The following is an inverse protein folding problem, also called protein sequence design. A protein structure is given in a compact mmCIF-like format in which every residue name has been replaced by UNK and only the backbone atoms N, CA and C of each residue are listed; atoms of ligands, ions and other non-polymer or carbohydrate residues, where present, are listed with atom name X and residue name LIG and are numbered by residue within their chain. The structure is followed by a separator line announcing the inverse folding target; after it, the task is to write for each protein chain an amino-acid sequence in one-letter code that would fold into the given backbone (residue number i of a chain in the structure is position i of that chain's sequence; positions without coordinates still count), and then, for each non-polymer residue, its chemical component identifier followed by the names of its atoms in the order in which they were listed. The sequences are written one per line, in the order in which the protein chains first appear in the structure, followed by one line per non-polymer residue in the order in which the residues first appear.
data_IF_147575473247
#
_entry.id   IF_147575473247
#
_cell.length_a   1.000
_cell.length_b   1.000
_cell.length_c   1.000
_cell.angle_alpha   90.00
_cell.angle_beta   90.00
_cell.angle_gamma   90.00
#
_symmetry.space_group_name_H-M   'P 1'
#
loop_
_entity.id
_entity.type
_entity.pdbx_description
1 polymer ?
#
# COMPACT_ATOMS: atom_id res chain seq x y z
N UNK A 1 17.90 -3.35 7.45
CA UNK A 1 16.90 -2.38 6.94
C UNK A 1 15.50 -2.24 7.35
N UNK A 2 14.97 -1.55 8.00
CA UNK A 2 13.78 -1.67 8.81
C UNK A 2 12.26 -2.12 7.78
N UNK A 3 12.10 -3.40 8.04
CA UNK A 3 10.57 -3.54 7.37
C UNK A 3 9.70 -2.54 7.46
N UNK A 4 8.13 -2.53 6.53
CA UNK A 4 7.39 -1.66 6.95
C UNK A 4 6.08 -2.88 6.40
N UNK A 5 4.95 -2.23 7.29
CA UNK A 5 3.47 -3.60 7.23
C UNK A 5 2.54 -2.71 6.40
N UNK A 6 1.98 -2.53 5.59
CA UNK A 6 1.02 -2.07 4.70
C UNK A 6 -0.03 -2.58 4.41
N UNK A 7 -1.37 -1.31 5.10
CA UNK A 7 -2.64 -1.95 4.72
C UNK A 7 -3.67 -0.55 3.39
N UNK A 8 -4.01 -0.74 2.47
CA UNK A 8 -4.39 -0.40 1.08
C UNK A 8 -5.49 -0.18 1.58
N UNK A 9 -6.22 1.14 1.53
CA UNK A 9 -7.13 1.54 1.44
C UNK A 9 -7.80 2.13 0.28
N UNK A 10 -9.08 3.17 0.06
CA UNK A 10 -9.48 3.42 -0.73
C UNK A 10 -9.17 3.01 -2.42
N UNK A 11 -9.55 4.12 -3.38
CA UNK A 11 -9.41 3.21 -4.68
C UNK A 11 -10.70 1.91 -4.91
N UNK A 12 -10.83 2.61 -6.69
CA UNK A 12 -11.85 1.91 -7.05
C UNK A 12 -11.48 0.08 -6.87
N UNK A 13 -12.55 -0.75 -6.77
CA UNK A 13 -12.09 -2.54 -6.29
C UNK A 13 -11.67 -2.64 -4.56
N UNK A 14 -11.19 -1.77 -4.05
CA UNK A 14 -10.79 -2.37 -2.59
C UNK A 14 -12.00 -2.10 -1.75
N UNK A 15 -12.18 -3.38 -1.10
CA UNK A 15 -13.22 -3.94 0.09
C UNK A 15 -12.22 -2.82 1.31
N UNK A 16 -13.02 -2.44 2.58
CA UNK A 16 -12.32 -2.68 3.59
C UNK A 16 -11.11 -3.30 3.88
N UNK A 17 -10.17 -3.08 4.52
CA UNK A 17 -8.85 -3.86 4.71
C UNK A 17 -9.54 -4.92 5.45
N UNK A 18 -8.64 -5.90 5.20
CA UNK A 18 -9.04 -6.69 6.66
C UNK A 18 -7.48 -7.03 7.21
N UNK A 19 -6.83 -7.48 8.61
CA UNK A 19 -5.60 -7.61 8.99
C UNK A 19 -5.09 -8.87 8.00
N UNK A 20 -5.53 -9.74 7.42
CA UNK A 20 -4.87 -10.74 6.71
C UNK A 20 -4.23 -10.28 5.05
N UNK A 21 -4.58 -8.40 4.87
CA UNK A 21 -4.24 -8.22 3.76
C UNK A 21 -2.77 -7.54 3.93
N UNK A 22 -2.21 -7.72 4.93
CA UNK A 22 -1.09 -6.61 5.28
C UNK A 22 -0.21 -7.21 4.32
N UNK A 23 0.57 -6.28 3.89
CA UNK A 23 1.44 -6.17 2.79
C UNK A 23 3.19 -6.00 3.32
N UNK A 24 3.89 -6.60 3.41
CA UNK A 24 5.25 -6.46 3.64
C UNK A 24 5.66 -5.80 2.59
N UNK A 25 6.74 -4.24 2.95
CA UNK A 25 7.53 -4.02 2.52
C UNK A 25 9.02 -3.62 3.36
N UNK A 26 9.98 -3.49 1.80
CA UNK A 26 11.74 -3.72 2.21
C UNK A 26 11.50 -2.03 2.66
N UNK A 27 11.19 -1.04 2.58
CA UNK A 27 11.42 0.64 2.73
C UNK A 27 9.74 1.12 2.82
N UNK A 28 10.04 2.53 3.43
CA UNK A 28 9.16 3.46 2.83
C UNK A 28 8.90 3.95 1.40
N UNK A 29 9.71 4.07 0.81
CA UNK A 29 10.24 4.14 -0.82
C UNK A 29 9.86 3.00 -1.94
N UNK A 30 10.08 1.44 -1.41
CA UNK A 30 9.26 0.70 -2.18
C UNK A 30 7.80 0.90 -2.09
N UNK A 31 7.18 1.03 -0.48
CA UNK A 31 5.80 1.23 -0.50
C UNK A 31 5.33 2.78 -1.45
N UNK A 32 6.19 3.42 -1.41
CA UNK A 32 5.97 4.88 -2.36
C UNK A 32 5.73 4.20 -3.96
N UNK A 33 6.70 3.80 -4.24
CA UNK A 33 7.06 3.31 -5.16
C UNK A 33 5.62 2.76 -6.36
N UNK A 34 5.35 1.56 -5.13
CA UNK A 34 4.19 0.45 -5.46
C UNK A 34 3.29 1.42 -5.59
N UNK A 35 2.83 2.66 -4.83
CA UNK A 35 1.30 3.42 -5.27
C UNK A 35 1.85 3.81 -6.78
N UNK A 36 2.77 4.59 -6.55
CA UNK A 36 3.05 5.32 -7.84
C UNK A 36 2.51 4.50 -9.00
N UNK A 37 3.28 3.61 -8.98
CA UNK A 37 3.15 2.18 -10.38
C UNK A 37 1.28 1.97 -10.44
N UNK A 38 1.27 1.82 -9.52
CA UNK A 38 -0.68 1.41 -9.70
C UNK A 38 -1.73 2.13 -10.24
N UNK A 39 -1.05 3.91 -9.82
CA UNK A 39 -1.55 4.96 -10.23
C UNK A 39 -1.37 5.39 -11.95
N UNK A 40 -0.14 5.02 -12.09
CA UNK A 40 0.22 5.39 -13.64
C UNK A 40 0.12 4.17 -14.57
N UNK A 41 0.43 2.95 -14.02
CA UNK A 41 0.26 1.48 -15.35
C UNK A 41 -0.85 0.73 -14.36
N UNK A 42 -1.53 0.91 -13.63
CA UNK A 42 -3.20 0.20 -13.51
C UNK A 42 -3.81 -0.11 -14.57
N UNK A 43 -4.38 -1.43 -14.64
CA UNK A 43 -5.06 -2.07 -15.45
C UNK A 43 -4.16 -2.83 -16.42
N UNK A 44 -2.31 -2.35 -16.81
CA UNK A 44 -1.83 -2.68 -17.42
C UNK A 44 -0.34 -3.54 -17.20
N UNK A 45 -0.20 -3.30 -15.78
CA UNK A 45 0.81 -4.01 -15.28
C UNK A 45 0.15 -4.90 -13.69
N UNK A 46 0.63 -6.30 -13.33
CA UNK A 46 0.43 -6.84 -12.74
C UNK A 46 1.82 -6.56 -11.18
N UNK A 47 0.75 -6.22 -9.87
CA UNK A 47 1.17 -6.02 -9.18
C UNK A 47 1.52 -6.80 -7.99
N UNK A 48 3.18 -6.85 -7.49
CA UNK A 48 3.86 -8.44 -7.08
C UNK A 48 2.91 -7.81 -4.96
N UNK A 49 1.95 -8.61 -4.84
CA UNK A 49 1.60 -8.34 -3.17
C UNK A 49 2.41 -9.49 -2.00
N UNK A 50 3.55 -9.10 -1.65
CA UNK A 50 4.21 -9.62 -0.61
C UNK A 50 2.85 -9.97 1.19
N UNK A 51 2.00 -10.53 0.90
CA UNK A 51 1.18 -10.60 1.99
C UNK A 51 2.22 -11.20 3.52
N UNK A 52 1.65 -11.18 4.59
CA UNK A 52 2.74 -11.44 6.33
C UNK A 52 1.64 -12.63 6.26
N UNK A 53 0.38 -12.64 6.17
CA UNK A 53 -0.53 -13.99 6.59
C UNK A 53 -1.46 -15.06 5.46
N UNK A 54 -0.70 -14.59 4.35
CA UNK A 54 -1.66 -15.79 3.11
C UNK A 54 -0.33 -15.33 1.96
N UNK A 55 -0.53 -16.72 1.32
CA UNK A 55 0.84 -16.55 -0.16
C UNK A 55 0.92 -15.09 -0.48
N UNK A 56 2.06 -15.09 -1.44
CA UNK A 56 2.39 -14.08 -2.33
C UNK A 56 1.88 -13.88 -3.42
N UNK A 57 0.68 -13.02 -4.30
CA UNK A 57 0.20 -13.35 -5.45
C UNK A 57 0.37 -11.44 -6.37
N UNK A 58 0.55 -12.12 -7.27
CA UNK A 58 0.65 -11.39 -8.44
C UNK A 58 -0.72 -11.02 -9.14
N UNK A 59 -0.93 -9.77 -9.25
CA UNK A 59 -2.55 -9.40 -9.62
C UNK A 59 -2.37 -8.28 -10.71
N UNK A 60 -3.29 -8.52 -11.66
CA UNK A 60 -3.47 -7.00 -12.17
C UNK A 60 -4.39 -6.29 -11.11
N UNK A 61 -4.12 -5.38 -10.91
CA UNK A 61 -5.01 -4.38 -9.89
C UNK A 61 -5.60 -3.22 -11.16
N UNK A 62 -6.75 -2.31 -11.07
CA UNK A 62 -7.13 -1.23 -11.32
C UNK A 62 -6.28 -0.15 -10.95
N UNK A 63 -5.48 0.77 -11.87
CA UNK A 63 -5.70 1.86 -11.48
C UNK A 63 -6.36 2.94 -10.33
N UNK A 64 -5.28 2.76 -9.38
CA UNK A 64 -6.02 4.26 -8.18
C UNK A 64 -5.91 5.53 -8.23
N UNK A 65 -6.67 6.07 -7.47
CA UNK A 65 -6.77 7.28 -7.51
C UNK A 65 -5.77 8.27 -5.95
N UNK A 66 -6.60 9.75 -6.05
CA UNK A 66 -6.33 10.21 -4.60
C UNK A 66 -7.16 9.50 -3.21
N UNK A 67 -7.82 9.13 -3.89
CA UNK A 67 -8.34 8.47 -3.02
C UNK A 67 -8.02 7.11 -2.41
N UNK A 68 -7.06 6.92 -2.95
CA UNK A 68 -6.01 5.70 -2.30
C UNK A 68 -5.06 6.32 -1.72
N UNK A 69 -4.87 5.21 -0.54
CA UNK A 69 -3.80 5.33 1.06
C UNK A 69 -2.99 4.01 1.61
N UNK A 70 -2.20 4.35 1.93
CA UNK A 70 -1.77 2.48 2.40
C UNK A 70 -1.55 3.29 3.85
N UNK A 71 -2.11 2.46 4.94
CA UNK A 71 -1.27 2.77 6.42
C UNK A 71 -0.44 1.69 6.42
N UNK A 72 0.74 2.55 7.23
CA UNK A 72 2.09 1.66 7.47
C UNK A 72 2.36 1.23 8.84
N UNK A 73 2.76 0.30 9.18
CA UNK A 73 2.89 0.16 10.75
C UNK A 73 4.62 -0.06 10.60
N UNK A 74 4.93 -0.26 11.88
CA UNK A 74 6.50 -0.50 11.94
C UNK A 74 6.65 -1.84 12.23
N UNK A 75 5.56 -2.41 12.86
CA UNK A 75 5.57 -3.66 13.53
C UNK A 75 4.19 -4.47 12.98
N UNK A 76 4.30 -5.97 12.44
CA UNK A 76 2.99 -6.89 12.20
C UNK A 76 2.21 -6.91 13.01
N UNK A 77 2.76 -7.06 14.24
CA UNK A 77 1.72 -7.04 15.55
C UNK A 77 1.40 -5.72 15.46
N UNK A 78 0.34 -5.28 16.28
CA UNK A 78 -0.59 -4.16 16.86
C UNK A 78 -0.62 -3.01 15.58
N UNK A 79 -2.12 -3.81 14.76
CA UNK A 79 -2.93 -2.57 13.50
C UNK A 79 -3.52 -1.62 13.93
N UNK A 80 -3.85 -0.99 15.56
CA UNK A 80 -4.44 0.21 15.96
C UNK A 80 -3.92 0.80 15.87
N UNK A 81 -2.71 1.68 15.91
CA UNK A 81 -2.50 2.95 15.48
C UNK A 81 -1.44 2.66 14.32
N UNK A 82 -1.32 3.43 13.26
CA UNK A 82 -0.35 3.64 11.89
C UNK A 82 0.86 4.31 12.78
N UNK A 83 1.79 4.12 11.99
CA UNK A 83 2.99 4.58 12.40
C UNK A 83 3.16 5.74 11.53
N UNK A 84 2.70 5.64 10.35
CA UNK A 84 2.77 6.29 8.78
C UNK A 84 1.84 6.00 8.12
N UNK A 85 1.50 7.34 6.79
CA UNK A 85 0.45 6.76 6.04
C UNK A 85 0.80 7.30 4.54
N UNK A 86 0.40 6.71 3.80
CA UNK A 86 1.00 7.44 2.47
C UNK A 86 -0.18 7.96 1.30
N UNK A 87 0.27 8.74 0.95
CA UNK A 87 -0.86 9.55 0.34
C UNK A 87 -0.67 9.42 -1.55
N UNK A 88 -1.78 9.65 -2.27
CA UNK A 88 -1.48 10.29 -3.67
C UNK A 88 -1.82 11.91 -3.67
N UNK A 89 -1.33 12.40 -4.17
CA UNK A 89 -1.27 13.85 -4.15
C UNK A 89 -1.04 14.24 -5.69
N UNK A 90 -1.79 16.02 -6.15
CA UNK A 90 -1.51 16.12 -7.50
C UNK A 90 0.06 15.67 -7.96
N UNK A 91 -0.58 15.28 -9.18
CA UNK A 91 0.76 15.18 -10.42
C UNK A 91 1.70 14.21 -10.26
N UNK A 92 1.61 12.50 -9.72
CA UNK A 92 1.91 11.73 -9.08
C UNK A 92 2.86 12.25 -7.62
N UNK A 93 2.30 13.27 -6.80
CA UNK A 93 2.87 13.77 -5.94
C UNK A 93 2.75 12.91 -4.90
N UNK A 94 3.70 12.29 -3.83
CA UNK A 94 3.55 11.63 -3.03
C UNK A 94 3.53 12.18 -1.69
N UNK A 95 2.46 12.44 -0.79
CA UNK A 95 2.76 12.58 0.51
C UNK A 95 2.63 11.52 2.06
N UNK A 96 4.23 11.62 2.24
CA UNK A 96 4.00 10.36 4.02
C UNK A 96 3.98 11.16 5.04
N UNK A 97 2.92 10.95 5.40
CA UNK A 97 2.74 11.67 6.92
C UNK A 97 3.02 10.96 8.51
N UNK A 98 2.89 11.24 9.37
CA UNK A 98 3.49 10.40 10.54
C UNK A 98 2.30 10.75 11.56
N UNK A 99 1.91 9.52 11.96
CA UNK A 99 0.92 9.39 12.81
C UNK A 99 1.06 9.62 13.98
#
# INVERSE_FOLDING_TARGET
MARWYGLWHGGNGYGPPQPDDLEEFSSLADARRKLVDRHRYGYWQCSHFAFTHRAPTDVLTPCVGDDCEITLYSSADGLDYPDRRIFLGPRDGVRIERC
#
